data_IF_121956062048
#
_entry.id   IF_121956062048
#
_cell.length_a   1.000
_cell.length_b   1.000
_cell.length_c   1.000
_cell.angle_alpha   90.00
_cell.angle_beta   90.00
_cell.angle_gamma   90.00
#
_symmetry.space_group_name_H-M   'P 1'
#
loop_
_entity.id
_entity.type
_entity.pdbx_description
1 polymer ?
#
# COMPACT_ATOMS: atom_id res chain seq x y z
N UNK A 1 -43.87 14.92 -2.80
CA UNK A 1 -42.98 15.45 -4.21
C UNK A 1 -41.87 14.74 -3.86
N UNK A 2 -41.63 13.28 -4.86
CA UNK A 2 -39.87 13.01 -4.49
C UNK A 2 -39.07 14.30 -4.66
N UNK A 3 -38.13 14.77 -3.94
CA UNK A 3 -36.78 14.88 -4.04
C UNK A 3 -36.22 14.06 -5.07
N UNK A 4 -35.41 15.18 -6.30
CA UNK A 4 -34.48 14.44 -7.24
C UNK A 4 -33.34 14.40 -6.75
N UNK A 5 -32.63 13.73 -7.53
CA UNK A 5 -30.78 13.47 -7.41
C UNK A 5 -29.97 14.24 -8.13
N UNK A 6 -29.67 14.79 -7.44
CA UNK A 6 -28.30 15.79 -7.90
C UNK A 6 -27.13 15.57 -7.36
N UNK A 7 -25.96 15.07 -8.45
CA UNK A 7 -24.47 14.62 -8.22
C UNK A 7 -23.51 15.55 -8.88
N UNK A 8 -22.98 16.17 -8.81
CA UNK A 8 -21.49 16.76 -9.62
C UNK A 8 -20.65 15.70 -9.40
N UNK A 9 -20.02 15.02 -10.72
CA UNK A 9 -18.99 14.28 -10.71
C UNK A 9 -17.72 14.75 -11.74
N UNK A 10 -16.83 15.27 -10.88
CA UNK A 10 -15.68 15.30 -11.73
C UNK A 10 -14.80 14.41 -12.41
N UNK A 11 -14.66 14.21 -13.54
CA UNK A 11 -14.15 13.67 -14.41
C UNK A 11 -13.01 14.11 -15.73
N UNK A 12 -11.82 13.46 -15.73
CA UNK A 12 -10.82 14.24 -16.42
C UNK A 12 -10.65 15.89 -16.58
N UNK A 13 -10.55 16.91 -14.92
CA UNK A 13 -10.92 17.85 -14.70
C UNK A 13 -11.90 18.52 -15.72
N UNK A 14 -12.98 18.02 -15.90
CA UNK A 14 -14.32 18.25 -16.38
C UNK A 14 -15.24 17.83 -15.19
N UNK A 15 -16.27 19.13 -14.64
CA UNK A 15 -17.38 18.67 -13.70
C UNK A 15 -18.65 18.37 -14.54
N UNK A 16 -19.48 16.96 -14.38
CA UNK A 16 -20.51 16.87 -15.15
C UNK A 16 -21.68 16.94 -14.02
N UNK A 17 -22.57 17.41 -14.01
CA UNK A 17 -23.95 17.26 -13.26
C UNK A 17 -25.06 16.55 -13.72
N UNK A 18 -25.15 15.43 -12.81
CA UNK A 18 -25.92 14.11 -13.10
C UNK A 18 -27.02 14.74 -12.20
N UNK A 19 -28.49 15.12 -12.77
CA UNK A 19 -29.75 15.49 -12.22
C UNK A 19 -30.74 14.02 -12.84
N UNK A 20 -31.37 13.80 -11.81
CA UNK A 20 -32.69 12.43 -11.76
C UNK A 20 -33.87 12.90 -11.08
N UNK A 21 -35.01 12.61 -11.92
CA UNK A 21 -35.85 13.32 -11.63
C UNK A 21 -37.01 12.37 -11.86
N UNK A 22 -38.67 12.39 -10.79
CA UNK A 22 -39.62 11.28 -11.31
C UNK A 22 -40.44 12.46 -12.30
N UNK A 23 -41.19 12.05 -13.47
CA UNK A 23 -42.03 13.00 -14.38
C UNK A 23 -43.47 12.29 -13.88
N UNK A 24 -43.52 11.58 -12.43
CA UNK A 24 -45.15 11.96 -11.95
C UNK A 24 -45.81 10.91 -12.44
N UNK A 25 -46.81 10.20 -11.32
CA UNK A 25 -47.63 9.50 -11.91
C UNK A 25 -48.56 9.51 -13.34
N UNK A 26 -48.69 10.66 -13.75
CA UNK A 26 -49.32 10.56 -15.26
C UNK A 26 -48.65 10.71 -16.47
N UNK A 27 -47.02 10.72 -16.32
CA UNK A 27 -45.77 10.30 -17.08
C UNK A 27 -44.41 9.19 -16.45
N UNK A 28 -45.07 7.84 -15.82
CA UNK A 28 -44.16 7.14 -15.00
C UNK A 28 -42.67 6.55 -15.77
N UNK A 29 -42.07 8.12 -15.85
CA UNK A 29 -40.81 8.21 -16.22
C UNK A 29 -39.86 8.87 -15.47
N UNK A 30 -38.72 7.61 -14.99
CA UNK A 30 -37.75 8.49 -14.02
C UNK A 30 -36.95 8.95 -15.90
N UNK A 31 -36.38 10.10 -15.76
CA UNK A 31 -35.69 11.02 -16.12
C UNK A 31 -34.05 11.20 -15.53
N UNK A 32 -33.14 10.96 -16.30
CA UNK A 32 -31.94 11.49 -16.05
C UNK A 32 -31.25 12.58 -17.06
N UNK A 33 -30.67 13.28 -16.77
CA UNK A 33 -29.89 14.63 -17.30
C UNK A 33 -28.26 14.62 -17.32
N UNK A 34 -27.59 14.52 -18.03
CA UNK A 34 -25.70 15.16 -17.94
C UNK A 34 -25.55 16.08 -18.40
N UNK A 35 -25.14 16.78 -17.88
CA UNK A 35 -24.68 18.42 -18.68
C UNK A 35 -23.38 18.55 -18.22
N UNK A 36 -22.46 19.32 -18.72
CA UNK A 36 -21.20 20.02 -18.40
C UNK A 36 -21.25 21.25 -19.70
N UNK A 37 -20.45 21.91 -18.65
CA UNK A 37 -20.23 23.41 -19.65
C UNK A 37 -22.08 24.39 -20.75
N UNK A 38 -22.84 23.94 -19.79
CA UNK A 38 -24.04 24.55 -20.27
C UNK A 38 -24.51 23.80 -21.20
N UNK A 39 -24.17 22.77 -21.63
CA UNK A 39 -24.82 21.49 -22.74
C UNK A 39 -24.93 20.39 -21.81
N UNK A 40 -26.50 19.48 -22.32
CA UNK A 40 -26.58 18.62 -22.43
C UNK A 40 -26.30 17.43 -23.22
N UNK A 41 -24.92 16.64 -22.52
CA UNK A 41 -24.40 16.15 -23.20
C UNK A 41 -24.85 14.30 -23.20
N UNK A 42 -25.36 13.96 -22.04
CA UNK A 42 -26.48 13.00 -22.08
C UNK A 42 -27.67 13.10 -21.63
N UNK A 43 -28.74 11.80 -22.06
CA UNK A 43 -29.91 11.59 -21.26
C UNK A 43 -30.41 10.59 -21.31
N UNK A 44 -31.18 9.92 -20.22
CA UNK A 44 -31.41 8.58 -19.87
C UNK A 44 -32.90 8.53 -19.44
N UNK A 45 -33.99 7.58 -20.00
CA UNK A 45 -35.36 7.95 -19.66
C UNK A 45 -35.45 6.08 -19.18
N UNK A 46 -36.40 6.01 -18.34
CA UNK A 46 -36.99 4.58 -18.19
C UNK A 46 -37.98 4.58 -17.42
N UNK A 47 -39.21 3.93 -17.76
CA UNK A 47 -40.32 3.69 -17.43
C UNK A 47 -40.18 3.29 -16.00
N UNK A 48 -41.44 3.42 -15.18
CA UNK A 48 -42.18 2.63 -14.12
C UNK A 48 -43.09 2.39 -14.32
N UNK A 49 -43.87 2.25 -15.08
CA UNK A 49 -45.10 1.60 -15.40
C UNK A 49 -45.42 0.83 -14.92
N UNK A 50 -44.50 -0.22 -14.65
CA UNK A 50 -44.53 -1.69 -14.31
C UNK A 50 -44.45 -1.94 -12.83
N UNK A 51 -44.58 -0.85 -11.74
CA UNK A 51 -44.62 -1.29 -10.73
C UNK A 51 -45.87 -0.20 -10.16
N UNK A 52 -46.99 -0.40 -11.11
CA UNK A 52 -48.26 0.06 -11.11
C UNK A 52 -49.12 -1.48 -10.63
N UNK A 53 -49.15 -1.72 -9.15
CA UNK A 53 -50.02 -2.03 -8.21
C UNK A 53 -51.56 -2.23 -8.28
N UNK A 54 -52.05 -2.79 -7.77
CA UNK A 54 -53.70 -2.67 -7.44
C UNK A 54 -54.22 -0.97 -7.19
N UNK A 55 -53.49 -0.49 -6.03
CA UNK A 55 -53.58 0.49 -5.56
C UNK A 55 -52.46 1.28 -6.24
N UNK A 56 -51.64 1.12 -7.65
CA UNK A 56 -50.14 1.86 -8.41
C UNK A 56 -49.10 1.91 -7.48
N UNK A 57 -48.12 2.72 -7.99
CA UNK A 57 -46.76 2.47 -7.54
C UNK A 57 -46.60 3.10 -6.35
N UNK A 58 -45.77 2.01 -5.53
CA UNK A 58 -44.90 2.73 -4.26
C UNK A 58 -44.29 3.65 -4.55
N UNK A 59 -44.33 5.11 -3.30
CA UNK A 59 -43.25 5.89 -3.57
C UNK A 59 -42.01 5.69 -3.50
N UNK A 60 -41.42 4.59 -2.42
CA UNK A 60 -40.63 3.64 -2.29
C UNK A 60 -40.11 3.14 -2.99
N UNK A 61 -40.62 2.03 -4.06
CA UNK A 61 -40.74 1.49 -5.30
C UNK A 61 -39.99 2.54 -6.54
N UNK A 62 -40.72 3.67 -6.64
CA UNK A 62 -40.15 4.95 -7.79
C UNK A 62 -38.87 5.45 -7.63
N UNK A 63 -38.53 5.21 -5.60
CA UNK A 63 -37.33 6.19 -5.33
C UNK A 63 -36.39 5.34 -5.51
N UNK A 64 -36.65 3.80 -5.06
CA UNK A 64 -35.36 3.19 -5.42
C UNK A 64 -34.56 2.95 -6.87
N UNK A 65 -35.80 2.96 -7.90
CA UNK A 65 -35.73 2.83 -9.44
C UNK A 65 -34.83 4.19 -9.97
N UNK A 66 -35.09 5.65 -9.25
CA UNK A 66 -34.72 6.61 -9.25
C UNK A 66 -33.04 6.63 -9.11
N UNK A 67 -32.92 6.25 -8.16
CA UNK A 67 -31.46 6.01 -7.31
C UNK A 67 -30.61 4.95 -8.07
N UNK A 68 -31.02 3.80 -8.33
CA UNK A 68 -30.25 2.62 -9.58
C UNK A 68 -30.37 3.12 -10.87
N UNK A 69 -31.06 4.15 -11.07
CA UNK A 69 -30.51 4.93 -12.69
C UNK A 69 -29.93 5.96 -12.58
N UNK A 70 -29.93 6.67 -11.16
CA UNK A 70 -28.77 8.01 -10.91
C UNK A 70 -27.38 7.41 -10.60
N UNK A 71 -27.70 6.21 -9.86
CA UNK A 71 -26.06 5.91 -9.40
C UNK A 71 -25.15 5.07 -11.36
N UNK A 72 -26.32 4.76 -12.12
CA UNK A 72 -26.28 3.62 -13.33
C UNK A 72 -25.35 4.92 -13.66
N UNK A 73 -25.87 6.15 -14.28
CA UNK A 73 -25.53 7.02 -14.86
C UNK A 73 -24.44 8.19 -14.51
N UNK A 74 -24.16 8.17 -13.19
CA UNK A 74 -23.08 8.41 -12.38
C UNK A 74 -21.57 7.58 -13.06
N UNK A 75 -21.95 6.15 -13.12
CA UNK A 75 -20.74 4.98 -13.52
C UNK A 75 -20.56 4.99 -15.10
N UNK A 76 -21.62 5.81 -15.89
CA UNK A 76 -21.48 6.02 -17.21
C UNK A 76 -20.54 7.47 -17.45
N UNK A 77 -20.29 8.20 -16.90
CA UNK A 77 -19.73 9.50 -16.63
C UNK A 77 -18.29 8.85 -15.99
N UNK A 78 -18.06 8.35 -15.14
CA UNK A 78 -17.05 8.00 -14.40
C UNK A 78 -16.47 6.67 -15.35
N UNK A 79 -16.67 6.03 -16.41
CA UNK A 79 -16.31 5.45 -17.36
C UNK A 79 -15.79 6.21 -19.03
N UNK A 80 -15.89 7.56 -18.99
CA UNK A 80 -15.51 8.78 -19.89
C UNK A 80 -16.73 8.22 -21.14
N UNK A 81 -18.02 7.51 -20.93
CA UNK A 81 -18.82 7.42 -22.12
C UNK A 81 -19.12 8.98 -22.43
N UNK A 82 -19.67 10.10 -21.59
CA UNK A 82 -19.54 10.92 -22.19
C UNK A 82 -18.54 12.04 -22.09
N UNK A 83 -16.95 11.51 -22.71
CA UNK A 83 -16.20 12.50 -22.89
C UNK A 83 -15.51 12.09 -24.58
N UNK A 84 -15.78 13.90 -24.86
CA UNK A 84 -15.97 14.01 -26.85
C UNK A 84 -14.37 13.03 -27.07
N UNK A 85 -13.58 12.66 -26.10
CA UNK A 85 -12.56 11.96 -26.65
C UNK A 85 -12.60 10.64 -26.33
N UNK A 86 -13.58 9.85 -25.98
CA UNK A 86 -14.11 8.54 -26.02
C UNK A 86 -13.34 8.04 -24.75
N UNK A 87 -13.78 6.57 -24.51
CA UNK A 87 -13.91 6.22 -23.12
C UNK A 87 -12.02 5.77 -22.72
N UNK A 88 -11.27 6.44 -21.88
CA UNK A 88 -10.20 6.41 -21.73
C UNK A 88 -10.08 5.00 -21.17
N UNK A 89 -8.80 4.11 -21.23
CA UNK A 89 -8.22 3.18 -20.52
C UNK A 89 -8.52 3.13 -18.64
N UNK A 90 -8.55 2.26 -18.31
CA UNK A 90 -9.44 1.94 -16.76
C UNK A 90 -7.39 2.46 -15.98
N UNK A 91 -7.71 3.88 -15.41
CA UNK A 91 -6.43 3.84 -15.07
C UNK A 91 -5.85 6.06 -15.28
N UNK A 92 -6.26 6.18 -16.19
CA UNK A 92 -6.10 7.41 -17.13
C UNK A 92 -6.21 8.52 -15.97
N UNK A 93 -6.70 8.56 -15.41
CA UNK A 93 -6.60 9.94 -13.76
C UNK A 93 -5.33 9.29 -12.66
N UNK A 94 -4.91 8.10 -12.83
CA UNK A 94 -4.00 7.89 -11.89
C UNK A 94 -2.53 8.16 -12.38
N UNK A 95 -2.50 7.85 -13.79
CA UNK A 95 -1.18 8.44 -14.33
C UNK A 95 -1.09 9.73 -15.02
N UNK A 96 -0.69 10.67 -14.58
CA UNK A 96 -0.57 11.94 -14.99
C UNK A 96 0.96 11.79 -14.77
N UNK A 97 1.93 11.66 -15.70
CA UNK A 97 3.33 11.45 -15.77
C UNK A 97 4.00 10.83 -15.98
N UNK A 98 3.63 9.09 -16.05
CA UNK A 98 4.51 8.10 -16.00
C UNK A 98 4.25 7.30 -17.18
N UNK A 99 5.17 6.50 -18.07
CA UNK A 99 4.96 6.03 -19.35
C UNK A 99 4.56 5.02 -18.78
N UNK A 100 4.05 4.15 -19.69
CA UNK A 100 3.25 2.62 -19.74
C UNK A 100 4.59 1.66 -19.20
N UNK A 101 5.81 1.88 -19.78
CA UNK A 101 7.40 1.12 -19.07
C UNK A 101 7.51 1.79 -17.63
N UNK A 102 7.19 2.53 -17.06
CA UNK A 102 7.00 3.47 -15.83
C UNK A 102 6.10 2.74 -14.49
N UNK A 103 4.91 2.72 -15.50
CA UNK A 103 3.95 1.97 -14.27
C UNK A 103 4.14 0.17 -14.48
N UNK A 104 4.51 -0.44 -15.58
CA UNK A 104 4.82 -1.36 -15.45
C UNK A 104 6.42 -1.98 -14.80
N UNK A 105 7.09 -0.72 -14.98
CA UNK A 105 8.13 -0.81 -13.75
C UNK A 105 7.77 -1.01 -11.95
N UNK A 106 7.29 0.19 -11.45
CA UNK A 106 6.17 0.67 -10.81
C UNK A 106 5.52 -0.37 -10.26
N UNK A 107 4.71 -1.19 -11.07
CA UNK A 107 3.64 -2.35 -10.57
C UNK A 107 4.84 -3.60 -10.38
N UNK A 108 6.34 -3.99 -11.38
CA UNK A 108 6.84 -4.85 -11.38
C UNK A 108 8.02 -4.44 -10.22
N UNK A 109 8.59 -3.18 -9.49
CA UNK A 109 8.79 -2.58 -8.58
C UNK A 109 7.97 -3.26 -7.29
N UNK A 110 6.78 -3.07 -6.86
CA UNK A 110 5.77 -3.40 -6.22
C UNK A 110 5.68 -5.30 -6.07
N UNK A 111 5.75 -5.56 -7.13
CA UNK A 111 5.53 -6.88 -7.72
C UNK A 111 6.36 -8.01 -7.93
N UNK A 112 7.59 -7.66 -7.76
CA UNK A 112 8.96 -8.26 -7.95
C UNK A 112 8.99 -8.05 -6.16
N UNK A 113 8.48 -8.82 -5.50
CA UNK A 113 9.28 -8.57 -4.59
C UNK A 113 9.14 -7.55 -3.42
N UNK A 114 7.97 -8.02 -2.77
CA UNK A 114 7.55 -7.52 -1.34
C UNK A 114 7.42 -8.59 -0.34
N UNK A 115 8.13 -9.49 -0.81
CA UNK A 115 8.73 -10.39 0.37
C UNK A 115 9.61 -9.29 1.33
N UNK A 116 8.59 -9.26 2.45
CA UNK A 116 9.41 -8.18 3.43
C UNK A 116 10.25 -9.75 4.06
N UNK A 117 11.50 -9.16 4.59
CA UNK A 117 12.67 -9.63 5.20
C UNK A 117 12.61 -9.70 6.84
N UNK A 118 12.70 -10.57 7.31
CA UNK A 118 13.27 -11.28 8.77
C UNK A 118 14.20 -11.87 8.85
N UNK A 119 15.18 -10.73 9.95
CA UNK A 119 16.32 -11.45 10.44
C UNK A 119 16.61 -11.65 11.72
N UNK A 120 17.37 -13.12 12.07
CA UNK A 120 16.88 -13.53 13.19
C UNK A 120 18.15 -14.38 13.16
N UNK A 121 18.35 -14.11 14.88
CA UNK A 121 19.99 -14.03 15.63
C UNK A 121 19.69 -16.19 16.06
N UNK A 122 20.17 -17.19 15.84
CA UNK A 122 19.73 -18.37 16.58
C UNK A 122 20.59 -18.63 17.57
N UNK A 123 21.48 -17.93 17.99
CA UNK A 123 21.68 -17.91 19.39
C UNK A 123 22.06 -17.00 20.25
N UNK A 124 21.02 -16.70 21.54
CA UNK A 124 20.88 -16.00 22.29
C UNK A 124 21.87 -15.57 23.25
N UNK A 125 23.48 -14.98 23.01
CA UNK A 125 24.59 -15.18 23.30
C UNK A 125 24.61 -13.56 23.64
N UNK A 126 25.06 -13.36 25.62
CA UNK A 126 25.18 -12.15 26.21
C UNK A 126 26.61 -11.52 24.91
N UNK A 127 26.56 -10.77 24.55
CA UNK A 127 28.10 -9.75 24.29
C UNK A 127 28.66 -9.33 24.98
N UNK A 128 29.69 -9.68 25.36
CA UNK A 128 30.93 -8.91 26.15
C UNK A 128 32.09 -8.13 25.39
N UNK A 129 32.61 -7.42 26.43
CA UNK A 129 34.21 -6.59 25.76
C UNK A 129 35.16 -7.28 25.64
N UNK A 130 35.70 -7.12 24.47
CA UNK A 130 37.34 -8.08 24.59
C UNK A 130 37.09 -9.68 24.58
N UNK A 131 36.23 -9.70 23.85
CA UNK A 131 35.78 -10.96 23.18
C UNK A 131 35.50 -10.96 21.53
N UNK A 132 35.26 -12.47 21.28
CA UNK A 132 35.23 -13.11 19.72
C UNK A 132 34.23 -13.49 19.21
N UNK A 133 32.78 -13.48 19.99
CA UNK A 133 32.24 -14.05 19.55
C UNK A 133 31.28 -14.91 18.10
N UNK A 134 31.02 -15.54 17.35
CA UNK A 134 30.48 -16.06 16.27
C UNK A 134 29.48 -15.72 16.61
N UNK A 135 28.36 -15.49 16.12
CA UNK A 135 26.95 -15.65 16.24
C UNK A 135 26.20 -15.81 14.54
N UNK A 136 25.46 -16.86 14.46
CA UNK A 136 24.33 -17.32 12.99
C UNK A 136 23.25 -16.47 12.82
N UNK A 137 23.60 -15.69 11.56
CA UNK A 137 22.52 -14.90 11.44
C UNK A 137 21.61 -15.48 10.28
N UNK A 138 20.07 -15.40 10.03
CA UNK A 138 19.26 -16.01 9.34
C UNK A 138 18.67 -15.15 8.99
N UNK A 139 18.38 -14.96 7.33
CA UNK A 139 17.47 -14.19 6.80
C UNK A 139 16.57 -14.61 6.22
N UNK A 140 14.77 -14.68 6.58
CA UNK A 140 13.84 -15.26 6.13
C UNK A 140 13.06 -14.17 5.35
N UNK A 141 12.06 -14.84 4.69
CA UNK A 141 10.75 -14.13 4.26
C UNK A 141 9.92 -14.08 5.14
N UNK A 142 9.20 -12.73 5.54
CA UNK A 142 8.55 -12.68 6.61
C UNK A 142 7.16 -13.38 6.44
N UNK A 143 6.82 -13.33 5.35
CA UNK A 143 5.17 -14.22 5.48
C UNK A 143 5.38 -15.45 4.40
N UNK A 144 6.15 -15.90 4.19
CA UNK A 144 6.68 -17.41 3.34
C UNK A 144 7.78 -17.97 4.86
N UNK A 145 8.05 -17.55 5.47
CA UNK A 145 9.20 -18.22 6.33
C UNK A 145 10.14 -19.04 4.79
N UNK A 146 10.66 -18.53 4.37
CA UNK A 146 11.45 -19.53 3.11
C UNK A 146 12.74 -18.53 3.27
N UNK A 147 13.91 -19.58 3.63
CA UNK A 147 15.59 -19.04 3.71
C UNK A 147 15.77 -17.70 2.31
N UNK A 148 16.26 -16.85 2.70
CA UNK A 148 16.94 -15.39 1.70
C UNK A 148 18.56 -15.92 1.30
N UNK A 149 18.69 -16.75 0.60
CA UNK A 149 20.06 -16.54 -0.01
C UNK A 149 20.31 -15.62 -0.88
N UNK A 150 22.04 -15.08 -0.21
CA UNK A 150 22.16 -14.14 -1.06
C UNK A 150 22.11 -12.79 -0.80
N UNK A 151 21.63 -12.77 0.67
CA UNK A 151 20.97 -11.30 1.43
C UNK A 151 22.68 -10.91 1.69
N UNK A 152 22.86 -9.44 1.76
CA UNK A 152 24.16 -9.02 2.24
C UNK A 152 23.47 -8.83 4.14
N UNK A 153 24.22 -9.12 4.91
CA UNK A 153 24.46 -9.07 6.15
C UNK A 153 25.77 -7.62 6.56
N UNK A 154 25.43 -7.15 7.12
CA UNK A 154 26.13 -6.46 8.12
C UNK A 154 26.08 -6.12 10.08
N UNK A 155 27.12 -6.67 10.26
CA UNK A 155 27.04 -6.19 11.61
C UNK A 155 28.00 -5.37 12.08
N UNK A 156 27.54 -3.67 12.88
CA UNK A 156 28.40 -2.93 13.13
C UNK A 156 28.45 -2.60 15.20
N UNK A 157 29.21 -2.39 15.39
CA UNK A 157 29.29 -1.82 17.18
C UNK A 157 28.89 -0.40 16.87
N UNK A 158 27.74 0.00 17.30
CA UNK A 158 27.05 1.47 17.90
C UNK A 158 27.96 1.82 19.41
N UNK A 159 28.57 2.76 19.48
CA UNK A 159 28.84 3.03 21.18
C UNK A 159 28.19 4.47 21.06
N UNK A 160 28.53 4.60 22.46
CA UNK A 160 27.91 6.61 22.70
C UNK A 160 28.88 7.74 22.44
N UNK A 161 30.41 7.19 22.11
CA UNK A 161 31.37 8.23 22.29
C UNK A 161 31.73 7.78 20.67
N UNK A 162 31.93 6.95 19.54
CA UNK A 162 32.24 7.08 18.78
C UNK A 162 31.40 6.51 17.57
N UNK A 163 31.83 7.00 16.28
CA UNK A 163 30.83 6.54 14.72
C UNK A 163 30.71 4.69 15.07
N UNK A 164 29.58 4.51 14.40
CA UNK A 164 29.19 2.74 14.14
C UNK A 164 30.68 2.09 13.50
N UNK A 165 31.50 1.74 14.07
CA UNK A 165 32.29 0.76 13.38
C UNK A 165 31.79 -0.77 12.94
N UNK A 166 32.15 -0.54 11.72
CA UNK A 166 31.75 -2.22 11.20
C UNK A 166 32.40 -3.37 11.71
N UNK A 167 32.17 -4.12 12.15
CA UNK A 167 32.55 -5.41 12.76
C UNK A 167 32.50 -6.60 11.83
N UNK A 168 31.50 -6.82 10.92
CA UNK A 168 31.15 -7.80 9.96
C UNK A 168 30.66 -7.72 9.24
N UNK A 169 30.76 -8.06 7.52
CA UNK A 169 29.75 -7.85 6.07
C UNK A 169 30.31 -9.24 5.86
N UNK A 170 29.15 -9.84 5.36
CA UNK A 170 28.63 -10.99 4.59
C UNK A 170 27.82 -11.19 3.94
N UNK A 171 27.52 -12.38 2.92
CA UNK A 171 25.64 -12.54 2.41
C UNK A 171 25.37 -14.22 2.58
N UNK A 172 24.30 -14.08 2.76
CA UNK A 172 23.52 -15.62 3.22
C UNK A 172 24.39 -16.50 2.35
N UNK A 173 23.87 -17.74 2.66
CA UNK A 173 24.35 -19.04 1.84
C UNK A 173 22.74 -19.18 1.52
N UNK A 174 22.70 -20.65 0.89
CA UNK A 174 21.51 -20.88 0.05
C UNK A 174 20.50 -21.16 1.31
N UNK A 175 20.89 -21.88 2.34
CA UNK A 175 19.95 -21.99 3.38
C UNK A 175 19.32 -20.55 4.45
N UNK A 176 19.27 -19.21 3.83
CA UNK A 176 19.79 -18.14 4.33
C UNK A 176 20.56 -17.26 5.32
N UNK A 177 21.58 -18.93 5.92
CA UNK A 177 22.51 -18.38 6.77
C UNK A 177 23.71 -17.94 6.87
N UNK A 178 23.74 -16.97 7.53
CA UNK A 178 25.24 -16.54 7.86
C UNK A 178 26.38 -16.53 8.78
N UNK A 179 27.55 -16.59 9.69
CA UNK A 179 28.30 -17.06 10.61
C UNK A 179 28.98 -15.89 10.42
N UNK A 180 28.52 -15.01 11.49
CA UNK A 180 29.60 -14.07 11.46
C UNK A 180 30.58 -14.07 12.83
N UNK A 181 31.39 -13.71 12.80
CA UNK A 181 32.92 -13.47 13.71
C UNK A 181 32.81 -12.24 14.10
N UNK A 182 32.46 -11.73 15.49
CA UNK A 182 33.25 -10.68 15.77
C UNK A 182 33.98 -10.55 16.78
N UNK A 183 34.84 -8.74 16.60
CA UNK A 183 36.05 -8.56 17.28
C UNK A 183 35.18 -7.36 17.76
N UNK A 184 34.58 -7.77 19.34
CA UNK A 184 34.32 -6.62 20.25
C UNK A 184 35.67 -5.80 20.86
N UNK A 185 35.84 -4.59 20.82
CA UNK A 185 37.07 -4.07 21.22
C UNK A 185 36.63 -3.66 22.67
N UNK A 186 37.78 -3.50 23.76
CA UNK A 186 37.36 -2.61 25.04
C UNK A 186 36.73 -1.21 24.42
N UNK A 187 35.50 -1.32 25.56
CA UNK A 187 34.72 0.09 25.41
C UNK A 187 35.08 1.20 26.07
N UNK A 188 35.45 0.64 27.51
CA UNK A 188 36.19 1.67 28.11
C UNK A 188 35.19 2.13 29.19
N UNK A 189 34.35 1.38 29.36
CA UNK A 189 33.05 1.58 30.23
C UNK A 189 32.03 2.65 29.39
N UNK A 190 32.05 2.53 28.02
CA UNK A 190 30.74 3.36 27.23
C UNK A 190 29.64 2.25 27.36
N UNK A 191 28.63 2.94 26.78
CA UNK A 191 26.93 1.85 26.66
C UNK A 191 27.26 1.52 25.10
N UNK A 192 27.59 0.33 24.73
CA UNK A 192 27.35 -0.01 23.31
C UNK A 192 26.66 -1.20 22.88
N UNK A 193 25.78 -1.05 21.42
CA UNK A 193 24.90 -2.10 21.06
C UNK A 193 25.75 -2.71 19.69
N UNK A 194 25.26 -3.86 19.66
CA UNK A 194 25.43 -4.43 18.38
C UNK A 194 24.53 -4.61 17.60
N UNK A 195 24.29 -3.88 16.31
CA UNK A 195 23.88 -3.67 15.31
C UNK A 195 23.58 -4.66 14.41
N UNK A 196 23.20 -5.29 13.90
CA UNK A 196 23.27 -6.06 13.01
C UNK A 196 21.89 -6.19 11.60
N UNK A 197 22.47 -5.82 10.23
CA UNK A 197 21.16 -5.25 9.18
C UNK A 197 21.31 -6.20 8.46
N UNK A 198 20.47 -6.46 7.61
CA UNK A 198 20.31 -7.74 6.34
C UNK A 198 19.67 -6.44 5.50
N UNK A 199 20.11 -6.90 4.23
CA UNK A 199 19.27 -6.21 2.87
C UNK A 199 19.45 -7.29 1.80
N UNK A 200 18.02 -7.65 1.36
CA UNK A 200 18.02 -8.70 0.84
C UNK A 200 16.33 -8.85 -0.02
N UNK A 201 16.48 -9.05 -1.52
CA UNK A 201 15.44 -8.56 -2.21
C UNK A 201 14.69 -7.20 -1.98
N UNK A 202 15.47 -6.31 -2.44
CA UNK A 202 15.33 -4.65 -2.35
C UNK A 202 14.29 -4.48 -1.00
N UNK A 203 14.37 -5.21 0.42
CA UNK A 203 14.24 -5.06 1.22
C UNK A 203 15.31 -5.19 2.78
N UNK A 204 14.87 -4.41 3.64
CA UNK A 204 15.89 -4.09 4.65
C UNK A 204 15.35 -5.05 5.97
N UNK A 205 15.92 -5.56 7.28
CA UNK A 205 16.19 -5.95 8.41
C UNK A 205 16.66 -5.93 9.44
N UNK A 206 16.04 -5.68 10.48
CA UNK A 206 17.38 -4.84 11.74
C UNK A 206 17.16 -5.49 12.94
N UNK A 207 18.30 -5.60 13.82
CA UNK A 207 18.26 -6.69 14.92
C UNK A 207 19.41 -5.87 16.34
N UNK A 208 18.77 -5.18 17.21
CA UNK A 208 19.96 -4.81 17.90
C UNK A 208 20.16 -5.48 19.47
N UNK A 209 21.17 -5.41 19.55
CA UNK A 209 21.73 -6.26 20.92
C UNK A 209 22.43 -4.99 21.93
N UNK A 210 22.32 -5.21 23.36
CA UNK A 210 23.15 -4.55 23.81
C UNK A 210 24.35 -5.24 24.37
N UNK A 211 25.55 -4.33 24.48
CA UNK A 211 26.87 -5.38 25.13
C UNK A 211 26.56 -5.14 26.76
N UNK A 212 27.09 -6.46 27.32
CA UNK A 212 26.92 -6.07 28.60
C UNK A 212 28.70 -5.64 28.92
N UNK A 213 28.82 -4.81 30.17
CA UNK A 213 29.44 -4.45 30.86
C UNK A 213 30.59 -5.01 30.92
N UNK A 214 31.62 -6.01 31.22
CA UNK A 214 32.28 -6.57 32.14
C UNK A 214 32.53 -5.44 33.51
N UNK A 215 31.85 -6.28 34.67
CA UNK A 215 31.79 -6.06 35.85
C UNK A 215 33.71 -6.03 36.13
N UNK A 216 34.25 -4.38 36.19
CA UNK A 216 35.66 -4.72 36.75
C UNK A 216 35.42 -4.67 38.05
N UNK A 217 36.22 -5.72 38.82
CA UNK A 217 36.39 -5.67 39.77
C UNK A 217 36.87 -4.33 40.52
N UNK A 218 35.95 -3.58 41.24
CA UNK A 218 36.01 -2.35 42.10
C UNK A 218 37.43 -2.99 42.47
N UNK A 219 38.86 -2.27 42.18
CA UNK A 219 40.19 -2.38 42.99
C UNK A 219 40.25 -1.69 43.67
N UNK A 220 41.10 -2.23 44.91
CA UNK A 220 40.50 -1.98 46.63
C UNK A 220 40.78 -0.47 46.94
#
# INVERSE_FOLDING_TARGET
MLTGFNTDVEYDGRVFHVQTEDKGLKNPLVESLVYTGGEIVGSRRSSYADLAGADGPSEIEVQRRMEGQHQAVIREVMSGRFDPEGPKPFGYNIITNRSLDEVVLDYLSKAIGNERIRLEMEDRQAFEEDTRPTLVLRVLGDESERPIAGARVTVKLITSRERPNELFSGTTGPDGRVAATLEIPDLAGANAAVLCQAEGLGNNAEIKQLIRKRDRPSGP
#
